data_IF_840300822247
#
_entry.id   IF_840300822247
#
_cell.length_a   1.000
_cell.length_b   1.000
_cell.length_c   1.000
_cell.angle_alpha   90.00
_cell.angle_beta   90.00
_cell.angle_gamma   90.00
#
_symmetry.space_group_name_H-M   'P 1'
#
loop_
_entity.id
_entity.type
_entity.pdbx_description
1 polymer ?
#
# COMPACT_ATOMS: atom_id res chain seq x y z
N UNK A 1 14.88 -15.73 26.89
CA UNK A 1 14.55 -14.49 26.49
C UNK A 1 13.61 -14.81 24.85
N UNK A 2 13.43 -15.84 24.08
CA UNK A 2 13.05 -15.90 23.36
C UNK A 2 11.08 -15.69 23.02
N UNK A 3 10.95 -16.21 24.45
CA UNK A 3 9.58 -16.62 24.91
C UNK A 3 8.58 -15.08 24.90
N UNK A 4 9.44 -14.31 25.23
CA UNK A 4 9.07 -12.95 25.89
C UNK A 4 9.02 -11.83 24.44
N UNK A 5 9.63 -12.30 23.61
CA UNK A 5 10.24 -11.24 22.24
C UNK A 5 8.95 -11.78 21.55
N UNK A 6 8.62 -13.12 21.38
CA UNK A 6 7.63 -13.92 20.68
C UNK A 6 6.40 -12.71 21.10
N UNK A 7 5.58 -12.81 22.33
CA UNK A 7 4.33 -12.35 22.45
C UNK A 7 4.48 -10.78 22.55
N UNK A 8 5.58 -10.27 22.80
CA UNK A 8 5.27 -8.79 22.67
C UNK A 8 5.45 -8.39 21.09
N UNK A 9 5.75 -9.01 20.01
CA UNK A 9 5.52 -9.42 18.29
C UNK A 9 4.54 -9.52 17.94
N UNK A 10 3.92 -10.63 18.65
CA UNK A 10 2.44 -10.57 18.92
C UNK A 10 1.11 -9.51 18.65
N UNK A 11 1.92 -8.89 20.07
CA UNK A 11 0.92 -8.12 20.25
C UNK A 11 0.71 -6.87 19.62
N UNK A 12 2.18 -6.66 18.80
CA UNK A 12 1.98 -5.43 18.04
C UNK A 12 1.21 -5.84 16.39
N UNK A 13 1.46 -7.13 15.73
CA UNK A 13 0.42 -7.74 15.23
C UNK A 13 -0.92 -7.77 15.45
N UNK A 14 -1.10 -8.29 16.45
CA UNK A 14 -2.73 -8.20 16.82
C UNK A 14 -3.37 -6.34 17.05
N UNK A 15 -2.34 -5.48 17.98
CA UNK A 15 -2.75 -4.35 17.78
C UNK A 15 -3.47 -3.55 16.44
N UNK A 16 -2.29 -4.08 15.87
CA UNK A 16 -2.73 -3.67 14.45
C UNK A 16 -3.98 -3.98 13.45
N UNK A 17 -3.93 -4.79 13.58
CA UNK A 17 -4.97 -5.70 13.07
C UNK A 17 -5.97 -5.33 13.66
N UNK A 18 -6.52 -5.28 14.72
CA UNK A 18 -8.08 -4.68 15.47
C UNK A 18 -7.58 -3.85 15.26
N UNK A 19 -6.52 -2.35 15.21
CA UNK A 19 -7.46 -1.63 14.58
C UNK A 19 -7.78 -1.09 13.23
N UNK A 20 -6.94 -1.99 12.43
CA UNK A 20 -7.88 -2.25 11.06
C UNK A 20 -9.19 -2.47 10.81
N UNK A 21 -9.48 -3.96 11.64
CA UNK A 21 -10.67 -4.32 12.28
C UNK A 21 -11.51 -3.61 12.47
N UNK A 22 -11.67 -2.75 13.37
CA UNK A 22 -12.55 -1.62 14.01
C UNK A 22 -12.38 -0.47 12.97
N UNK A 23 -11.74 -0.26 12.22
CA UNK A 23 -11.99 0.79 10.93
C UNK A 23 -13.26 -0.51 10.02
N UNK A 24 -12.59 -1.12 9.47
CA UNK A 24 -13.66 -2.06 8.46
C UNK A 24 -15.06 -1.85 9.07
N UNK A 25 -15.16 -2.59 10.52
CA UNK A 25 -16.23 -2.50 11.07
C UNK A 25 -17.34 -0.82 10.76
N UNK A 26 -17.00 -0.29 10.71
CA UNK A 26 -17.46 1.17 10.83
C UNK A 26 -17.78 1.59 9.28
N UNK A 27 -17.44 0.30 8.32
CA UNK A 27 -17.33 0.92 7.00
C UNK A 27 -16.10 1.13 6.13
N UNK A 28 -15.49 1.44 6.94
CA UNK A 28 -14.70 2.61 6.80
C UNK A 28 -13.43 1.89 6.53
N UNK A 29 -12.90 2.01 4.82
CA UNK A 29 -11.38 1.32 4.37
C UNK A 29 -10.14 1.70 4.67
N UNK A 30 -9.35 2.15 5.84
CA UNK A 30 -8.03 2.81 5.42
C UNK A 30 -7.37 3.07 4.50
N UNK A 31 -7.13 2.17 3.69
CA UNK A 31 -6.35 2.16 2.38
C UNK A 31 -7.04 3.11 1.39
N UNK A 32 -8.62 3.04 1.41
CA UNK A 32 -9.07 3.81 1.02
C UNK A 32 -9.40 5.71 1.39
N UNK A 33 -9.13 5.54 2.35
CA UNK A 33 -9.57 7.08 3.09
C UNK A 33 -8.72 8.03 2.40
N UNK A 34 -7.21 8.27 1.79
CA UNK A 34 -6.64 9.36 1.07
C UNK A 34 -7.91 9.78 0.60
N UNK A 35 -8.54 8.85 -0.51
CA UNK A 35 -9.42 9.56 -1.58
C UNK A 35 -10.52 9.86 -1.32
N UNK A 36 -11.51 10.22 0.40
CA UNK A 36 -12.53 10.45 0.40
C UNK A 36 -12.64 11.40 1.26
N UNK A 37 -11.26 11.79 1.70
CA UNK A 37 -10.90 13.45 2.62
C UNK A 37 -11.63 14.39 2.00
N UNK A 38 -12.63 15.51 2.37
CA UNK A 38 -13.20 15.87 1.33
C UNK A 38 -12.31 17.21 1.68
N UNK A 39 -11.16 16.96 2.26
CA UNK A 39 -10.23 18.09 2.30
C UNK A 39 -8.55 18.18 1.96
N UNK A 40 -8.96 16.85 0.81
CA UNK A 40 -7.70 16.44 -0.02
C UNK A 40 -7.47 17.70 -0.92
N UNK A 41 -6.92 18.93 -1.03
CA UNK A 41 -6.85 19.75 -1.71
C UNK A 41 -5.32 19.43 -2.57
N UNK A 42 -4.76 18.40 -2.30
CA UNK A 42 -3.53 18.29 -2.41
C UNK A 42 -3.16 16.68 -3.47
N UNK A 43 -2.13 16.55 -3.67
CA UNK A 43 -1.60 15.73 -4.69
C UNK A 43 -1.45 13.84 -3.68
N UNK A 44 -2.54 13.26 -4.24
CA UNK A 44 -3.07 12.29 -3.27
C UNK A 44 -1.53 11.01 -3.33
N UNK A 45 -0.06 10.78 -2.79
CA UNK A 45 0.98 10.20 -2.66
C UNK A 45 0.99 9.44 -1.56
N UNK A 46 2.04 8.56 -1.79
CA UNK A 46 2.58 7.28 -0.43
C UNK A 46 3.01 8.87 0.44
N UNK A 47 2.70 8.03 2.05
CA UNK A 47 3.16 8.77 2.97
C UNK A 47 4.57 8.55 2.55
N UNK A 48 5.44 10.06 3.34
CA UNK A 48 7.06 9.82 2.67
C UNK A 48 7.73 9.90 3.74
N UNK A 49 9.12 9.26 3.47
CA UNK A 49 9.85 9.43 4.99
C UNK A 49 10.61 11.04 5.18
N UNK A 50 11.20 11.39 5.86
CA UNK A 50 12.22 12.53 5.86
C UNK A 50 12.81 12.81 4.93
N UNK A 51 13.20 12.26 3.93
CA UNK A 51 14.20 12.22 2.80
C UNK A 51 13.39 11.58 1.78
N UNK A 52 12.33 11.74 1.54
CA UNK A 52 11.35 11.98 -0.12
C UNK A 52 11.14 10.58 -0.34
N UNK A 53 11.68 9.65 0.30
CA UNK A 53 11.00 8.53 -0.67
C UNK A 53 10.13 7.52 0.55
N UNK A 54 8.93 6.64 -0.35
CA UNK A 54 7.78 6.25 -0.29
C UNK A 54 7.91 5.55 1.47
N UNK A 55 7.06 5.35 1.50
CA UNK A 55 6.94 4.21 3.13
C UNK A 55 6.07 2.92 2.24
N UNK A 56 6.71 1.69 2.86
CA UNK A 56 6.15 0.56 1.96
C UNK A 56 5.12 -0.16 2.77
N UNK A 57 4.50 -1.55 2.20
CA UNK A 57 3.67 -2.15 3.05
C UNK A 57 2.66 -1.76 4.12
N UNK A 58 3.06 -2.00 5.24
CA UNK A 58 1.81 -1.59 5.89
C UNK A 58 1.90 -0.52 6.28
N UNK A 59 3.41 -0.18 6.57
CA UNK A 59 3.32 1.31 7.18
C UNK A 59 2.52 2.30 5.98
N UNK A 60 2.13 2.23 5.01
CA UNK A 60 1.59 3.03 3.76
C UNK A 60 -0.13 2.82 4.69
N UNK A 61 -0.70 1.75 4.81
CA UNK A 61 -1.89 1.45 5.38
C UNK A 61 -1.76 2.22 7.16
N UNK A 62 -1.22 2.08 7.58
CA UNK A 62 -1.06 2.59 9.35
C UNK A 62 -1.21 4.27 9.10
N UNK A 63 -0.01 5.01 8.33
CA UNK A 63 -0.14 6.47 7.83
C UNK A 63 -1.18 7.67 7.62
N UNK A 64 -1.96 6.39 6.38
CA UNK A 64 -2.67 6.99 5.59
C UNK A 64 -4.43 7.09 7.19
N UNK A 65 -4.51 5.76 7.54
CA UNK A 65 -5.69 5.64 8.33
C UNK A 65 -5.57 6.87 9.95
N UNK A 66 -4.08 7.11 10.04
CA UNK A 66 -3.48 8.26 10.94
C UNK A 66 -3.93 9.43 10.58
N UNK A 67 -3.11 9.73 9.27
CA UNK A 67 -3.39 10.82 8.32
C UNK A 67 -4.78 11.56 8.66
N UNK A 68 -5.65 10.73 8.30
CA UNK A 68 -7.23 11.62 8.25
C UNK A 68 -8.11 11.21 9.65
N UNK A 69 -7.60 10.39 10.58
CA UNK A 69 -8.03 10.21 11.95
C UNK A 69 -7.79 11.44 12.48
N UNK A 70 -6.46 11.74 12.17
CA UNK A 70 -5.85 13.42 12.83
C UNK A 70 -6.03 14.93 12.00
N UNK A 71 -6.57 14.73 10.87
CA UNK A 71 -6.92 15.92 9.99
C UNK A 71 -5.46 15.74 9.18
N UNK A 72 -4.34 15.20 9.01
CA UNK A 72 -3.07 15.45 8.37
C UNK A 72 -3.46 15.94 6.77
N UNK A 73 -2.67 16.83 6.74
CA UNK A 73 -3.08 17.02 4.75
C UNK A 73 -1.57 17.20 3.92
N UNK A 74 -0.14 16.91 4.88
CA UNK A 74 0.80 16.61 4.86
C UNK A 74 1.50 15.26 4.38
N UNK A 75 1.95 14.71 3.52
CA UNK A 75 2.20 12.82 4.06
C UNK A 75 3.78 12.71 4.02
N UNK A 76 4.48 13.91 4.78
CA UNK A 76 5.59 13.98 5.75
C UNK A 76 5.74 13.21 6.74
N UNK A 77 6.60 12.13 6.92
CA UNK A 77 6.84 11.59 8.37
C UNK A 77 7.88 10.94 8.64
N UNK A 78 8.28 11.37 9.86
CA UNK A 78 9.52 11.38 10.12
C UNK A 78 9.42 10.85 12.18
N UNK A 79 10.94 10.47 12.66
CA UNK A 79 10.95 9.88 13.68
C UNK A 79 10.84 11.28 14.75
N UNK A 80 11.31 10.87 16.19
CA UNK A 80 11.57 11.77 17.17
C UNK A 80 13.16 12.51 16.84
N UNK A 81 13.82 11.71 16.57
CA UNK A 81 14.91 11.87 16.52
C UNK A 81 15.81 12.80 14.97
N UNK A 82 14.90 12.71 13.68
CA UNK A 82 15.12 13.00 12.37
C UNK A 82 14.39 14.12 12.66
N UNK A 83 13.11 14.60 13.42
CA UNK A 83 12.85 15.89 13.68
C UNK A 83 13.82 17.23 14.44
N UNK A 84 14.38 16.49 15.60
CA UNK A 84 15.65 17.26 16.35
C UNK A 84 16.54 17.39 15.07
N UNK A 85 17.31 16.44 14.70
CA UNK A 85 18.13 16.36 13.66
C UNK A 85 18.32 17.78 12.26
N UNK A 86 16.83 17.85 12.26
CA UNK A 86 16.27 18.87 10.98
C UNK A 86 16.29 20.47 11.96
N UNK A 87 16.48 20.85 13.43
CA UNK A 87 15.93 21.53 13.99
C UNK A 87 15.08 21.75 14.37
N UNK A 88 14.26 20.76 14.65
CA UNK A 88 12.32 20.50 14.53
C UNK A 88 12.22 19.93 16.08
N UNK A 89 11.24 20.78 16.74
CA UNK A 89 10.66 19.97 17.82
C UNK A 89 9.08 19.66 17.89
N UNK A 90 8.90 18.31 18.37
CA UNK A 90 7.46 17.95 18.07
C UNK A 90 7.08 18.46 19.68
N UNK A 91 5.72 19.03 18.82
CA UNK A 91 4.91 20.16 19.81
C UNK A 91 4.42 19.04 21.16
N UNK A 92 4.57 19.91 22.78
CA UNK A 92 3.89 19.60 23.73
C UNK A 92 3.00 18.95 23.91
N UNK A 93 2.40 17.44 23.93
CA UNK A 93 1.18 16.49 24.09
C UNK A 93 1.13 15.56 22.69
N UNK A 94 1.22 16.79 21.88
CA UNK A 94 1.60 15.11 20.49
C UNK A 94 2.06 14.08 20.72
N UNK A 95 1.43 13.08 20.05
CA UNK A 95 1.22 11.57 20.28
C UNK A 95 1.87 10.76 18.82
N UNK A 96 3.21 10.12 18.84
CA UNK A 96 3.44 9.41 17.75
C UNK A 96 2.64 8.38 16.70
N UNK A 97 3.08 8.17 15.96
CA UNK A 97 2.25 7.22 15.05
C UNK A 97 2.65 6.17 14.78
N UNK A 98 2.17 4.80 15.08
CA UNK A 98 3.43 3.58 15.01
C UNK A 98 3.26 3.13 13.71
N UNK A 99 4.72 2.91 13.11
CA UNK A 99 5.24 1.79 11.81
C UNK A 99 5.87 1.18 12.19
N UNK A 100 6.23 -0.22 11.63
CA UNK A 100 6.76 -1.29 11.38
C UNK A 100 8.03 -1.47 11.06
N UNK A 101 8.95 -1.67 11.28
CA UNK A 101 10.08 -2.40 10.06
C UNK A 101 10.40 -3.45 10.12
N UNK A 102 10.33 -4.14 8.96
CA UNK A 102 10.78 -5.88 9.28
C UNK A 102 11.75 -5.85 8.48
N UNK A 103 13.09 -6.66 8.87
CA UNK A 103 14.11 -7.10 8.55
C UNK A 103 15.06 -7.99 9.09
N UNK A 104 16.11 -8.51 8.31
CA UNK A 104 16.90 -9.33 8.93
C UNK A 104 18.01 -9.46 9.84
N UNK A 105 18.36 -10.08 11.06
CA UNK A 105 19.66 -9.85 11.10
C UNK A 105 20.09 -11.62 11.39
N UNK A 106 21.49 -11.68 11.06
CA UNK A 106 22.50 -12.80 11.05
C UNK A 106 23.04 -13.12 12.29
N UNK A 107 22.56 -14.19 13.18
CA UNK A 107 23.22 -14.86 13.93
C UNK A 107 23.98 -16.18 13.55
N UNK A 108 25.01 -16.34 13.86
CA UNK A 108 25.82 -17.29 13.86
C UNK A 108 25.24 -17.97 15.25
N UNK A 109 25.02 -18.99 14.59
CA UNK A 109 24.23 -20.71 16.19
C UNK A 109 25.43 -21.81 15.41
N UNK A 110 25.74 -22.33 16.48
CA UNK A 110 26.74 -23.45 16.39
C UNK A 110 25.36 -24.77 16.34
N UNK A 111 25.89 -25.69 15.08
CA UNK A 111 25.11 -26.95 15.11
C UNK A 111 25.66 -28.14 16.19
N UNK A 112 24.79 -29.06 16.55
CA UNK A 112 24.83 -29.77 17.01
C UNK A 112 26.66 -31.03 16.56
N UNK A 113 26.95 -30.17 15.33
CA UNK A 113 28.36 -30.79 15.05
C UNK A 113 29.25 -29.92 15.51
N UNK A 114 29.25 -28.90 16.04
CA UNK A 114 30.38 -27.89 16.38
C UNK A 114 30.85 -26.83 14.87
N UNK A 115 29.84 -26.99 14.13
CA UNK A 115 30.05 -25.87 12.92
C UNK A 115 29.04 -24.73 12.95
N UNK A 116 29.93 -23.44 12.89
CA UNK A 116 28.83 -22.49 12.86
C UNK A 116 28.45 -22.85 11.77
N UNK A 117 26.85 -21.94 11.84
CA UNK A 117 25.65 -21.54 10.87
C UNK A 117 25.43 -20.86 11.08
N UNK A 118 25.29 -19.50 9.73
CA UNK A 118 24.52 -18.35 9.82
C UNK A 118 23.27 -18.37 9.73
N UNK A 119 22.49 -18.41 10.57
CA UNK A 119 21.19 -17.88 10.15
C UNK A 119 20.08 -16.78 10.49
N UNK A 120 19.70 -16.89 9.50
CA UNK A 120 18.92 -14.92 9.06
C UNK A 120 17.80 -15.24 9.59
N UNK A 121 17.73 -14.26 10.77
CA UNK A 121 16.49 -14.15 11.91
C UNK A 121 15.51 -12.90 11.53
N UNK A 122 14.28 -13.18 10.94
CA UNK A 122 13.18 -11.96 11.26
C UNK A 122 12.99 -11.53 11.90
N UNK A 123 13.16 -10.29 12.06
CA UNK A 123 12.97 -9.13 13.61
C UNK A 123 11.72 -8.24 12.66
N UNK A 124 11.17 -7.49 13.34
CA UNK A 124 10.06 -6.99 13.23
C UNK A 124 9.91 -5.53 14.05
N UNK A 125 10.48 -4.45 14.15
CA UNK A 125 10.44 -3.20 15.31
C UNK A 125 9.40 -2.27 14.96
N UNK A 126 8.43 -1.71 16.28
CA UNK A 126 7.74 -0.67 15.96
C UNK A 126 8.86 0.47 15.67
N UNK A 127 8.53 1.74 15.42
CA UNK A 127 8.64 2.92 15.58
C UNK A 127 7.54 3.55 15.52
N UNK A 128 7.93 5.27 16.54
CA UNK A 128 7.00 6.32 16.53
C UNK A 128 7.52 6.99 15.54
N UNK A 129 6.24 7.76 14.81
CA UNK A 129 6.98 9.09 13.47
C UNK A 129 5.43 9.51 13.88
N UNK A 130 6.14 10.82 13.52
CA UNK A 130 4.97 12.38 13.57
C UNK A 130 4.81 12.99 12.10
N UNK A 131 3.97 13.22 11.87
CA UNK A 131 3.50 13.83 10.80
C UNK A 131 4.19 15.14 10.82
N UNK A 132 4.86 16.07 9.57
CA UNK A 132 5.42 17.54 9.88
C UNK A 132 4.29 17.79 10.58
N UNK A 133 2.94 18.00 10.32
CA UNK A 133 2.23 18.81 10.91
C UNK A 133 2.42 18.72 12.37
N UNK A 134 2.89 18.00 13.14
CA UNK A 134 3.06 17.63 14.60
C UNK A 134 4.42 18.29 15.24
N UNK A 135 5.27 19.28 14.18
CA UNK A 135 6.83 19.23 14.64
C UNK A 135 6.76 21.30 13.65
N UNK A 136 7.33 21.33 15.06
CA UNK A 136 7.74 23.28 14.75
C UNK A 136 8.67 23.15 14.38
N UNK A 137 9.53 24.44 13.25
CA UNK A 137 10.53 24.64 13.19
C UNK A 137 11.29 23.94 12.18
N UNK A 138 10.51 23.17 11.56
CA UNK A 138 11.16 23.07 10.34
C UNK A 138 11.65 23.25 9.13
N UNK A 139 12.63 23.54 8.53
CA UNK A 139 12.90 23.86 7.27
C UNK A 139 11.71 23.83 6.32
N UNK A 140 11.72 25.34 5.51
CA UNK A 140 10.74 25.67 4.95
C UNK A 140 10.03 24.59 3.37
N UNK A 141 11.09 23.77 3.10
CA UNK A 141 11.24 23.32 2.05
C UNK A 141 10.27 21.43 2.50
N UNK A 142 9.90 21.94 3.62
CA UNK A 142 9.00 20.43 3.96
C UNK A 142 7.43 21.37 4.22
N UNK A 143 7.49 22.61 3.99
CA UNK A 143 6.39 22.97 4.16
C UNK A 143 5.22 23.47 3.03
N UNK A 144 5.76 23.08 2.18
CA UNK A 144 5.04 23.45 0.63
C UNK A 144 4.25 22.76 0.45
N UNK A 145 3.04 23.44 0.93
CA UNK A 145 1.49 22.98 0.17
C UNK A 145 1.06 23.39 -1.55
N UNK A 146 1.50 22.47 -2.59
CA UNK A 146 0.92 23.47 -3.71
C UNK A 146 -0.64 22.42 -3.89
N UNK A 147 -1.52 23.61 -4.17
CA UNK A 147 -2.66 23.44 -4.42
C UNK A 147 -2.92 23.73 -6.20
N UNK A 148 -3.76 22.68 -6.94
CA UNK A 148 -3.94 22.99 -8.08
C UNK A 148 -5.68 22.66 -8.42
N UNK A 149 -6.08 22.75 -10.11
CA UNK A 149 -7.49 23.36 -10.14
C UNK A 149 -8.50 22.30 -10.31
N UNK A 150 -9.79 23.05 -10.54
CA UNK A 150 -10.87 21.64 -10.62
C UNK A 150 -10.60 21.55 -12.71
N UNK A 151 -11.36 20.39 -12.21
CA UNK A 151 -11.26 19.86 -14.05
C UNK A 151 -12.79 19.93 -14.58
N UNK A 152 -12.08 19.62 -16.30
CA UNK A 152 -13.31 19.86 -17.20
C UNK A 152 -13.11 18.40 -17.60
N UNK A 153 -13.70 17.82 -18.96
CA UNK A 153 -14.06 16.58 -19.11
C UNK A 153 -13.10 15.44 -18.89
N UNK A 154 -13.90 14.11 -18.70
CA UNK A 154 -12.97 12.93 -18.58
C UNK A 154 -11.59 12.74 -20.00
N UNK A 155 -10.44 12.90 -19.75
CA UNK A 155 -9.51 12.83 -20.72
C UNK A 155 -8.67 11.82 -19.55
N UNK A 156 -8.18 10.95 -20.58
CA UNK A 156 -7.15 9.70 -20.21
C UNK A 156 -6.17 10.34 -19.39
N UNK A 157 -5.67 9.77 -18.35
CA UNK A 157 -4.11 9.85 -17.42
C UNK A 157 -3.25 10.05 -18.49
N UNK A 158 -2.82 10.38 -19.12
CA UNK A 158 -1.89 10.37 -19.97
C UNK A 158 -0.51 9.03 -19.71
N UNK A 159 0.26 9.66 -18.32
CA UNK A 159 1.41 9.10 -17.40
C UNK A 159 0.96 7.52 -17.41
N UNK A 160 -0.87 7.46 -17.07
CA UNK A 160 -0.87 6.12 -16.53
C UNK A 160 -1.31 4.92 -17.36
N UNK A 161 -1.90 5.45 -18.59
CA UNK A 161 -1.81 4.78 -19.77
C UNK A 161 -0.27 4.03 -20.27
N UNK A 162 0.23 5.26 -20.47
CA UNK A 162 1.66 5.07 -20.52
C UNK A 162 2.37 4.29 -19.39
N UNK A 163 2.14 3.90 -18.42
CA UNK A 163 2.43 2.82 -17.31
C UNK A 163 1.94 1.92 -17.85
N UNK A 164 0.69 1.29 -17.96
CA UNK A 164 0.15 0.22 -18.23
C UNK A 164 0.46 -0.56 -19.76
N UNK A 165 0.51 0.84 -20.42
CA UNK A 165 1.38 0.24 -21.75
C UNK A 165 2.66 -0.59 -21.83
N UNK A 166 3.59 0.08 -20.66
CA UNK A 166 4.77 -0.31 -20.70
C UNK A 166 4.39 -2.06 -20.04
N UNK A 167 3.73 -2.06 -18.88
CA UNK A 167 3.79 -3.62 -18.73
C UNK A 167 3.52 -4.81 -19.48
N UNK A 168 3.25 -4.38 -20.71
CA UNK A 168 2.91 -5.67 -21.76
C UNK A 168 1.99 -6.14 -21.46
N UNK A 169 1.30 -5.88 -20.68
CA UNK A 169 0.00 -6.88 -20.20
C UNK A 169 -1.17 -6.67 -21.13
N UNK A 170 -2.15 -7.86 -21.86
CA UNK A 170 -3.00 -7.83 -22.59
C UNK A 170 -3.75 -7.00 -22.43
N UNK A 171 -4.35 -6.20 -22.53
CA UNK A 171 -5.69 -5.27 -21.95
C UNK A 171 -6.71 -5.21 -23.17
N UNK A 172 -8.00 -6.06 -22.52
CA UNK A 172 -9.24 -5.74 -23.61
C UNK A 172 -9.77 -5.20 -23.26
N UNK A 173 -11.08 -4.31 -24.23
CA UNK A 173 -12.20 -3.77 -23.83
C UNK A 173 -13.80 -4.46 -24.14
N UNK A 174 -14.36 -4.45 -23.24
CA UNK A 174 -15.70 -5.22 -23.69
C UNK A 174 -16.23 -5.42 -22.45
N UNK A 175 -17.59 -5.47 -22.77
CA UNK A 175 -18.55 -6.66 -21.76
C UNK A 175 -18.95 -5.27 -20.77
N UNK A 176 -18.94 -5.76 -19.60
CA UNK A 176 -19.28 -4.86 -18.40
C UNK A 176 -18.82 -5.48 -17.07
N UNK A 177 -17.77 -6.07 -16.87
CA UNK A 177 -16.92 -6.60 -16.03
C UNK A 177 -15.49 -6.65 -16.20
N UNK A 178 -14.77 -6.21 -15.18
CA UNK A 178 -13.21 -5.71 -15.07
C UNK A 178 -13.03 -7.38 -14.68
N UNK A 179 -11.77 -8.13 -14.68
CA UNK A 179 -11.44 -9.39 -14.38
C UNK A 179 -10.04 -9.71 -15.13
N UNK A 180 -8.77 -10.29 -14.80
CA UNK A 180 -8.19 -10.57 -14.94
C UNK A 180 -8.15 -12.34 -15.20
N UNK A 181 -8.01 -13.03 -16.40
CA UNK A 181 -8.20 -14.40 -16.75
C UNK A 181 -6.85 -15.26 -16.88
N UNK A 182 -6.64 -15.96 -15.75
CA UNK A 182 -5.36 -16.60 -15.97
C UNK A 182 -4.76 -17.19 -16.84
N UNK A 183 -5.97 -18.39 -17.48
CA UNK A 183 -5.88 -19.12 -18.52
C UNK A 183 -5.19 -18.94 -20.09
N UNK A 184 -6.14 -17.68 -20.51
CA UNK A 184 -5.66 -16.77 -21.60
C UNK A 184 -4.69 -15.62 -21.24
N UNK A 185 -4.01 -15.54 -20.25
CA UNK A 185 -3.22 -14.24 -19.63
C UNK A 185 -3.48 -12.70 -20.22
N UNK A 186 -5.22 -12.61 -19.82
CA UNK A 186 -5.08 -11.19 -20.49
C UNK A 186 -6.16 -10.51 -19.58
N UNK A 187 -6.09 -9.18 -19.41
CA UNK A 187 -7.28 -8.41 -18.24
C UNK A 187 -7.90 -7.93 -19.08
N UNK A 188 -9.33 -8.41 -18.84
CA UNK A 188 -10.55 -7.63 -19.31
C UNK A 188 -10.95 -6.38 -18.88
N UNK A 189 -11.28 -5.69 -19.23
CA UNK A 189 -12.17 -4.55 -19.02
C UNK A 189 -13.29 -3.74 -19.58
N UNK A 190 -13.84 -2.78 -19.25
CA UNK A 190 -15.10 -2.79 -19.74
C UNK A 190 -14.34 -1.24 -20.26
N UNK A 191 -15.60 -0.73 -21.51
CA UNK A 191 -15.15 -0.03 -22.43
C UNK A 191 -14.98 1.61 -21.51
N UNK A 192 -13.77 2.27 -21.55
CA UNK A 192 -13.50 3.56 -20.79
C UNK A 192 -14.88 4.50 -20.43
N UNK A 193 -15.92 4.26 -22.01
CA UNK A 193 -16.65 5.42 -21.57
C UNK A 193 -17.80 5.09 -20.53
N UNK A 194 -17.54 3.51 -20.25
CA UNK A 194 -18.22 3.35 -19.38
C UNK A 194 -18.10 3.17 -17.23
N UNK A 195 -16.93 4.27 -17.45
CA UNK A 195 -16.49 4.88 -16.22
C UNK A 195 -16.89 6.32 -15.67
N UNK A 196 -17.01 6.41 -14.73
CA UNK A 196 -17.53 7.62 -13.87
C UNK A 196 -16.01 8.59 -14.56
N UNK A 197 -14.83 8.45 -14.28
CA UNK A 197 -14.19 9.37 -14.45
C UNK A 197 -12.72 8.46 -14.22
N UNK A 198 -11.60 8.83 -15.14
CA UNK A 198 -10.43 8.51 -15.85
C UNK A 198 -9.66 7.98 -14.52
N UNK A 199 -9.69 8.16 -13.15
CA UNK A 199 -9.28 7.90 -12.22
C UNK A 199 -9.80 6.66 -11.81
N UNK A 200 -11.37 6.41 -11.84
CA UNK A 200 -11.64 5.04 -11.61
C UNK A 200 -11.87 4.52 -12.13
N UNK A 201 -11.42 4.21 -13.84
CA UNK A 201 -10.98 3.16 -14.79
C UNK A 201 -9.16 2.63 -13.94
N UNK A 202 -8.26 3.65 -13.59
CA UNK A 202 -7.30 3.21 -13.59
C UNK A 202 -7.48 3.02 -12.20
N UNK A 203 -7.91 2.62 -11.14
CA UNK A 203 -7.71 2.28 -10.59
C UNK A 203 -8.56 0.68 -10.33
N UNK A 204 -9.59 0.40 -11.15
CA UNK A 204 -9.91 -0.85 -11.82
C UNK A 204 -8.89 -1.32 -12.16
N UNK A 205 -8.06 -0.83 -13.40
CA UNK A 205 -7.00 -1.57 -14.18
C UNK A 205 -5.46 -1.88 -13.27
N UNK A 206 -5.63 -1.18 -12.16
CA UNK A 206 -5.06 -1.25 -10.99
C UNK A 206 -5.06 -2.45 -10.60
N UNK A 207 -6.26 -2.45 -9.78
CA UNK A 207 -6.47 -4.00 -9.09
C UNK A 207 -6.27 -5.35 -10.44
N UNK A 208 -6.92 -5.39 -11.77
CA UNK A 208 -6.96 -6.16 -12.35
C UNK A 208 -5.03 -6.42 -12.38
N UNK A 209 -4.29 -5.68 -12.96
CA UNK A 209 -3.24 -5.87 -13.11
C UNK A 209 -2.32 -6.40 -12.08
N UNK A 210 -2.87 -6.15 -10.63
CA UNK A 210 -2.30 -6.41 -9.79
C UNK A 210 -2.20 -8.23 -9.71
N UNK A 211 -3.74 -8.33 -9.61
CA UNK A 211 -4.27 -9.99 -10.13
C UNK A 211 -3.24 -10.26 -11.33
N UNK A 212 -3.04 -9.81 -12.42
CA UNK A 212 -2.25 -10.30 -13.58
C UNK A 212 -0.83 -10.60 -13.22
N UNK A 213 -0.29 -9.85 -12.28
CA UNK A 213 1.30 -9.94 -11.68
C UNK A 213 1.39 -11.62 -11.12
N UNK A 214 0.37 -12.31 -10.72
CA UNK A 214 -0.26 -13.41 -10.16
C UNK A 214 0.76 -14.62 -10.87
N UNK A 215 0.61 -15.13 -12.02
CA UNK A 215 1.10 -15.69 -12.90
C UNK A 215 2.70 -16.28 -12.51
N UNK A 216 2.71 -17.70 -12.95
CA UNK A 216 4.00 -18.11 -12.29
C UNK A 216 5.49 -17.75 -13.05
N UNK A 217 5.17 -17.09 -14.18
CA UNK A 217 6.36 -16.38 -14.74
C UNK A 217 6.11 -15.28 -14.03
N UNK A 218 5.49 -14.55 -13.41
CA UNK A 218 6.00 -12.73 -12.83
C UNK A 218 6.11 -13.32 -11.41
N UNK A 219 5.60 -12.65 -10.40
CA UNK A 219 5.56 -12.65 -8.93
C UNK A 219 5.20 -14.10 -8.40
N UNK A 220 4.49 -15.04 -9.04
CA UNK A 220 4.51 -16.28 -8.62
C UNK A 220 3.51 -16.21 -7.36
N UNK A 221 2.13 -15.97 -7.31
CA UNK A 221 1.06 -16.03 -6.04
C UNK A 221 0.28 -17.40 -6.81
N UNK A 222 0.35 -18.05 -5.71
CA UNK A 222 -0.66 -19.49 -5.94
C UNK A 222 -2.30 -19.17 -5.62
N UNK A 223 -2.97 -19.32 -6.80
CA UNK A 223 -4.64 -19.04 -7.13
C UNK A 223 -5.14 -20.35 -7.32
N UNK A 224 -4.44 -21.35 -7.32
CA UNK A 224 -5.04 -22.58 -7.43
C UNK A 224 -6.45 -22.72 -6.96
N UNK A 225 -6.81 -22.08 -5.60
CA UNK A 225 -7.36 -22.35 -4.85
C UNK A 225 -8.77 -20.98 -4.90
N UNK A 226 -8.55 -20.10 -5.25
CA UNK A 226 -9.15 -19.10 -5.42
C UNK A 226 -10.27 -19.48 -5.63
N UNK A 227 -10.72 -20.37 -6.87
CA UNK A 227 -11.95 -20.27 -7.17
C UNK A 227 -13.07 -21.39 -5.95
N UNK A 228 -12.19 -21.94 -5.34
CA UNK A 228 -12.36 -23.41 -4.58
C UNK A 228 -12.99 -22.73 -2.98
N UNK A 229 -12.21 -21.79 -2.57
CA UNK A 229 -11.82 -21.24 -1.13
C UNK A 229 -11.90 -19.73 -0.86
N UNK A 230 -13.18 -19.32 -0.17
CA UNK A 230 -13.78 -17.92 -0.07
C UNK A 230 -12.29 -17.77 0.95
N UNK A 231 -11.51 -18.11 1.71
CA UNK A 231 -10.95 -17.62 2.67
C UNK A 231 -9.87 -17.36 1.49
N UNK A 232 -9.26 -17.85 0.63
CA UNK A 232 -8.17 -17.86 -0.13
C UNK A 232 -8.49 -16.81 -1.64
N UNK A 233 -9.66 -17.07 -1.47
CA UNK A 233 -9.89 -15.60 -2.55
C UNK A 233 -10.43 -14.35 -2.07
N UNK A 234 -10.19 -14.87 -0.52
CA UNK A 234 -10.27 -12.85 -0.40
C UNK A 234 -8.95 -12.18 0.64
N UNK A 235 -8.23 -13.42 0.28
CA UNK A 235 -6.57 -12.89 0.54
C UNK A 235 -6.11 -12.41 -0.27
N UNK A 236 -6.20 -12.75 -1.73
CA UNK A 236 -6.15 -12.32 -3.01
C UNK A 236 -6.64 -10.76 -3.64
N UNK A 237 -7.72 -11.28 -3.25
CA UNK A 237 -8.78 -9.89 -3.49
C UNK A 237 -8.22 -8.48 -2.64
N UNK A 238 -7.62 -9.08 -1.20
CA UNK A 238 -7.11 -7.99 -0.20
C UNK A 238 -6.01 -7.56 -0.76
N UNK A 239 -5.37 -8.65 -1.74
CA UNK A 239 -3.71 -8.21 -2.42
C UNK A 239 -4.10 -7.47 -3.35
N UNK A 240 -4.85 -7.30 -4.21
CA UNK A 240 -5.45 -6.43 -5.16
C UNK A 240 -6.07 -5.27 -4.95
N UNK A 241 -6.54 -5.17 -3.98
CA UNK A 241 -6.94 -4.01 -3.75
C UNK A 241 -5.74 -3.13 -3.22
N UNK A 242 -5.61 -3.83 -2.33
CA UNK A 242 -3.85 -3.02 -2.04
C UNK A 242 -3.39 -2.75 -2.96
N UNK A 243 -2.71 -3.32 -4.14
CA UNK A 243 -1.69 -3.03 -4.63
C UNK A 243 -2.77 -1.97 -5.53
N UNK A 244 -3.94 -1.88 -5.82
CA UNK A 244 -4.13 -0.79 -6.70
C UNK A 244 -4.21 0.18 -6.04
N UNK A 245 -4.20 0.22 -4.68
CA UNK A 245 -4.33 1.29 -4.03
C UNK A 245 -2.83 1.94 -3.90
N UNK A 246 -1.87 0.93 -3.99
CA UNK A 246 -0.34 1.75 -4.09
C UNK A 246 -0.02 2.27 -5.34
N UNK A 247 -0.95 1.26 -6.70
CA UNK A 247 -0.56 2.09 -7.96
C UNK A 247 -1.00 3.02 -8.05
N UNK A 248 -1.98 3.64 -7.45
CA UNK A 248 -2.94 4.57 -7.67
C UNK A 248 -1.64 5.85 -7.09
N UNK A 249 -1.62 5.63 -5.74
CA UNK A 249 -0.90 6.52 -5.05
C UNK A 249 0.47 6.98 -5.69
N UNK A 250 1.12 5.76 -6.14
CA UNK A 250 2.86 6.17 -6.99
C UNK A 250 2.19 6.84 -8.41
N UNK A 251 1.03 6.56 -9.02
CA UNK A 251 0.55 7.25 -10.03
C UNK A 251 -0.28 8.74 -10.32
N UNK A 252 -0.36 9.05 -9.00
CA UNK A 252 -1.03 10.16 -8.11
C UNK A 252 -2.28 10.52 -8.81
N UNK A 253 -3.10 9.42 -8.56
CA UNK A 253 -4.60 9.45 -9.12
C UNK A 253 -4.92 8.97 -7.59
N UNK A 254 -6.01 9.52 -7.76
CA UNK A 254 -7.15 10.26 -7.03
C UNK A 254 -8.61 9.20 -7.53
N UNK A 255 -9.11 8.41 -7.62
CA UNK A 255 -10.14 8.04 -7.85
C UNK A 255 -11.42 8.51 -6.82
N UNK A 256 -12.22 9.43 -7.21
CA UNK A 256 -13.96 9.25 -6.59
C UNK A 256 -14.50 8.30 -6.84
N UNK A 257 -13.95 7.31 -5.28
CA UNK A 257 -14.39 5.91 -5.09
C UNK A 257 -15.33 6.01 -4.22
N UNK A 258 -16.74 6.39 -4.47
CA UNK A 258 -17.88 5.93 -4.14
C UNK A 258 -17.86 4.14 -4.12
N UNK A 259 -17.91 4.17 -3.08
CA UNK A 259 -17.66 2.24 -2.47
C UNK A 259 -18.79 1.45 -3.99
N UNK A 260 -18.20 0.82 -4.81
CA UNK A 260 -19.04 0.29 -5.52
C UNK A 260 -19.58 -1.17 -4.77
N UNK A 261 -21.05 -1.29 -5.27
CA UNK A 261 -22.18 -1.57 -5.00
C UNK A 261 -21.07 -3.60 -3.92
N UNK A 262 -20.48 -4.20 -5.39
CA UNK A 262 -20.04 -5.65 -5.18
C UNK A 262 -19.34 -5.06 -3.81
N UNK A 263 -18.58 -4.40 -3.59
CA UNK A 263 -17.39 -4.39 -2.53
C UNK A 263 -18.05 -4.92 -0.78
N UNK A 264 -19.41 -4.61 -0.99
CA UNK A 264 -19.43 -4.89 0.58
C UNK A 264 -19.52 -6.56 0.81
N UNK A 265 -19.74 -7.16 -0.34
CA UNK A 265 -19.90 -8.70 -0.36
C UNK A 265 -17.90 -8.89 0.21
N UNK A 266 -17.25 -8.59 -0.16
CA UNK A 266 -15.62 -9.18 0.39
C UNK A 266 -15.34 -8.18 1.77
N UNK A 267 -15.81 -6.95 2.04
CA UNK A 267 -15.56 -6.78 3.17
C UNK A 267 -16.57 -7.11 4.59
N UNK A 268 -17.12 -8.24 4.52
CA UNK A 268 -17.36 -9.43 5.52
C UNK A 268 -16.47 -10.37 5.68
N UNK A 269 -15.84 -11.32 4.61
CA UNK A 269 -14.90 -11.85 3.95
C UNK A 269 -13.31 -11.81 4.33
N UNK A 270 -12.93 -10.24 4.23
CA UNK A 270 -12.01 -10.11 4.82
C UNK A 270 -11.74 -9.57 6.24
N UNK A 271 -12.86 -8.89 7.12
CA UNK A 271 -13.09 -8.83 8.82
C UNK A 271 -12.99 -10.29 8.99
N UNK A 272 -13.71 -11.51 8.61
CA UNK A 272 -13.38 -12.83 8.82
C UNK A 272 -11.85 -13.00 8.46
N UNK A 273 -11.18 -13.24 7.43
CA UNK A 273 -9.80 -13.09 7.40
C UNK A 273 -8.86 -12.42 8.67
N UNK A 274 -9.39 -11.63 8.40
CA UNK A 274 -8.42 -10.61 9.98
C UNK A 274 -8.70 -10.90 11.55
N UNK A 275 -9.46 -11.16 11.18
CA UNK A 275 -10.49 -12.02 12.63
C UNK A 275 -9.03 -13.24 13.20
N UNK A 276 -9.76 -14.26 11.89
CA UNK A 276 -8.98 -15.51 11.90
C UNK A 276 -7.21 -16.00 12.35
N UNK A 277 -6.66 -14.43 11.12
CA UNK A 277 -5.50 -14.34 10.91
C UNK A 277 -4.47 -13.07 11.27
N UNK A 278 -4.28 -12.74 12.45
CA UNK A 278 -3.50 -11.38 12.68
C UNK A 278 -2.63 -10.77 11.77
N UNK A 279 -1.56 -11.95 10.98
CA UNK A 279 -0.91 -11.36 9.97
C UNK A 279 -1.60 -11.29 8.43
N UNK A 280 -2.73 -11.65 8.48
CA UNK A 280 -3.18 -11.46 7.24
C UNK A 280 -2.68 -10.15 6.99
N UNK A 281 -3.56 -8.89 6.71
CA UNK A 281 -3.06 -7.93 6.21
C UNK A 281 -1.59 -7.50 5.65
N UNK A 282 -0.58 -7.92 7.07
CA UNK A 282 0.88 -7.58 6.65
C UNK A 282 1.26 -8.84 5.48
N UNK A 283 0.63 -9.75 5.25
CA UNK A 283 0.85 -10.88 4.06
C UNK A 283 0.54 -10.07 3.16
N UNK A 284 -1.01 -9.81 2.89
CA UNK A 284 -1.66 -9.28 1.78
C UNK A 284 -0.37 -7.49 1.40
N UNK A 285 -0.04 -7.12 2.33
CA UNK A 285 0.54 -5.88 1.93
C UNK A 285 1.84 -6.25 0.95
N UNK A 286 2.32 -7.14 1.75
CA UNK A 286 3.68 -7.30 1.63
C UNK A 286 3.56 -8.12 -0.16
N UNK A 287 2.84 -8.74 -0.33
CA UNK A 287 2.51 -9.15 -1.91
C UNK A 287 2.05 -8.40 -2.96
N UNK A 288 1.38 -7.22 -2.49
CA UNK A 288 0.63 -5.82 -3.36
C UNK A 288 1.99 -5.45 -3.02
N UNK A 289 3.17 -5.01 -2.35
CA UNK A 289 4.24 -4.58 -2.99
C UNK A 289 4.96 -5.05 -3.73
N UNK A 290 4.95 -6.40 -3.92
CA UNK A 290 5.92 -7.09 -4.64
C UNK A 290 5.31 -7.09 -5.82
N UNK A 291 3.96 -7.16 -6.39
CA UNK A 291 2.97 -7.10 -7.59
C UNK A 291 3.61 -5.55 -8.05
N UNK A 292 3.31 -4.41 -7.00
CA UNK A 292 3.86 -3.07 -7.70
C UNK A 292 4.91 -2.69 -8.18
N UNK A 293 5.96 -3.43 -6.95
CA UNK A 293 7.59 -3.25 -7.92
C UNK A 293 8.09 -3.85 -9.11
N UNK A 294 7.43 -4.90 -8.95
CA UNK A 294 7.62 -5.85 -10.01
C UNK A 294 6.89 -5.14 -11.67
N UNK A 295 5.74 -4.37 -11.11
CA UNK A 295 5.33 -3.68 -12.29
C UNK A 295 6.09 -2.08 -12.43
N UNK A 296 6.74 -1.57 -11.48
CA UNK A 296 7.87 -0.30 -11.68
C UNK A 296 8.82 -0.71 -12.17
N UNK A 297 9.67 -2.20 -12.28
CA UNK A 297 10.51 -2.97 -12.66
C UNK A 297 10.56 -2.83 -14.79
N UNK A 298 8.94 -3.00 -14.87
CA UNK A 298 8.65 -2.96 -16.30
C UNK A 298 8.59 -1.62 -17.12
N UNK A 299 8.78 -0.43 -16.22
CA UNK A 299 8.73 0.69 -16.63
C UNK A 299 10.52 1.09 -17.35
N UNK A 300 10.54 1.67 -18.64
CA UNK A 300 11.86 2.02 -18.93
C UNK A 300 12.54 2.48 -17.85
N UNK A 301 13.82 2.54 -17.65
CA UNK A 301 14.74 2.98 -16.78
C UNK A 301 15.22 4.32 -17.51
N UNK A 302 15.11 5.48 -16.54
CA UNK A 302 15.17 6.76 -16.49
C UNK A 302 16.95 7.36 -16.92
N UNK A 303 17.19 7.85 -17.88
CA UNK A 303 18.63 8.33 -18.24
C UNK A 303 19.66 8.54 -16.72
N UNK A 304 19.09 8.75 -15.98
CA UNK A 304 19.77 9.58 -14.39
C UNK A 304 20.50 8.05 -14.14
N UNK A 305 19.91 7.22 -14.03
CA UNK A 305 20.15 5.71 -13.36
C UNK A 305 21.40 5.20 -14.15
N UNK A 306 21.42 5.45 -15.73
CA UNK A 306 22.74 5.07 -15.78
C UNK A 306 24.09 5.54 -15.98
N UNK A 307 23.71 7.22 -15.49
CA UNK A 307 25.37 7.72 -14.86
C UNK A 307 25.79 7.47 -13.53
N UNK A 308 25.20 6.41 -12.45
CA UNK A 308 25.52 6.32 -11.43
C UNK A 308 25.98 5.08 -10.85
N UNK A 309 25.78 4.12 -12.38
CA UNK A 309 26.94 2.61 -12.08
C UNK A 309 27.98 2.60 -12.83
#
# INVERSE_FOLDING_TARGET
MTRKQNAERMDVYARITDRIVAELEKGIRPWMQPWQSSNASGRVTRPLRHNGLPYNGINVLLLWSEAVARGFSSPMWMTFKQALDLGGGVRKGETGSMVVFASRFTRTETDIRGEEIDREIPFLTAYSVFNIAQIDGLPDQFCRSQAEPVRDPIARIGHADQFFANTGALIRHGGDRAYYAPVTDHIQMPPFQTFQDAASYVATLSHEVTHWTSAPHRVNRDLSRYAKDRSERAREELTAELGSCFLCADLGIAPELEPRPDHASYLGSWLKVLADDKRAIFSAAAHAQRAVAFLHGLQPETAEERDAA
#
